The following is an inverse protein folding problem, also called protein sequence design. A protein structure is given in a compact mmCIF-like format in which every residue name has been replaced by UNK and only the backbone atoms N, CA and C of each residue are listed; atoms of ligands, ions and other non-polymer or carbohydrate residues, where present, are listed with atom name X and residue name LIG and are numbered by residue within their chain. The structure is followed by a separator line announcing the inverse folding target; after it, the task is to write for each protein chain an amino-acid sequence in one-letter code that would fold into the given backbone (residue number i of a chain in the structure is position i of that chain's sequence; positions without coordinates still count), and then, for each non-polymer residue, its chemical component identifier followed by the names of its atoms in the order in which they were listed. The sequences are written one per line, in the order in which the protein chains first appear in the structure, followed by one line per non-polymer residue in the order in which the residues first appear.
data_IF_123946619657
#
_entry.id   IF_123946619657
#
_cell.length_a   1.000
_cell.length_b   1.000
_cell.length_c   1.000
_cell.angle_alpha   90.00
_cell.angle_beta   90.00
_cell.angle_gamma   90.00
#
_symmetry.space_group_name_H-M   'P 1'
#
loop_
_entity.id
_entity.type
_entity.pdbx_description
1 polymer ?
#
# COMPACT_ATOMS: atom_id res chain seq x y z
N UNK A 1 -18.40 -18.13 23.11
CA UNK A 1 -17.84 -17.06 22.45
C UNK A 1 -17.09 -17.36 21.18
N UNK A 2 -17.42 -16.72 20.03
CA UNK A 2 -16.70 -17.32 19.23
C UNK A 2 -15.10 -16.49 19.30
N UNK A 3 -14.04 -18.17 18.96
CA UNK A 3 -12.55 -17.48 19.62
C UNK A 3 -12.26 -16.91 18.10
N UNK A 4 -13.02 -17.07 17.17
CA UNK A 4 -12.28 -16.07 15.77
C UNK A 4 -12.53 -14.86 16.09
N UNK A 5 -13.67 -14.37 16.65
CA UNK A 5 -14.35 -13.16 16.52
C UNK A 5 -13.10 -12.36 17.62
N UNK A 6 -13.36 -12.56 18.99
CA UNK A 6 -12.39 -12.42 19.98
C UNK A 6 -10.95 -12.01 19.57
N UNK A 7 -10.28 -13.31 18.35
CA UNK A 7 -9.07 -12.46 17.88
C UNK A 7 -8.77 -11.59 16.83
N UNK A 8 -10.42 -11.06 16.20
CA UNK A 8 -10.08 -9.92 15.11
C UNK A 8 -10.54 -9.22 16.24
N UNK A 9 -10.82 -9.08 17.21
CA UNK A 9 -11.48 -7.90 18.35
C UNK A 9 -9.88 -7.69 18.63
N UNK A 10 -9.00 -8.54 19.36
CA UNK A 10 -7.42 -8.32 19.95
C UNK A 10 -6.75 -7.54 18.40
N UNK A 11 -6.97 -8.23 17.32
CA UNK A 11 -6.17 -7.66 16.40
C UNK A 11 -6.15 -6.47 15.67
N UNK A 12 -7.96 -5.79 15.92
CA UNK A 12 -8.49 -4.50 15.76
C UNK A 12 -8.23 -3.64 17.03
N UNK A 13 -7.59 -4.00 18.23
CA UNK A 13 -6.60 -3.24 19.18
C UNK A 13 -5.68 -3.11 18.69
N UNK A 14 -4.87 -3.87 18.39
CA UNK A 14 -3.41 -4.18 17.78
C UNK A 14 -3.39 -2.80 16.97
N UNK A 15 -4.53 -2.84 15.83
CA UNK A 15 -4.47 -2.06 14.24
C UNK A 15 -4.68 -0.69 14.87
N UNK A 16 -5.53 -0.59 15.71
CA UNK A 16 -5.61 1.11 16.73
C UNK A 16 -4.71 1.81 17.66
N UNK A 17 -3.29 0.39 17.73
CA UNK A 17 -2.27 0.92 18.85
C UNK A 17 -1.36 1.10 17.01
N UNK A 18 -1.51 1.05 15.96
CA UNK A 18 -0.50 0.74 15.44
C UNK A 18 0.70 -0.08 15.57
N UNK A 19 0.49 -1.05 16.47
CA UNK A 19 1.02 -2.34 16.38
C UNK A 19 0.54 -3.41 15.02
N UNK A 20 1.02 -3.66 14.05
CA UNK A 20 0.68 -4.23 12.77
C UNK A 20 1.00 -5.57 12.79
N UNK A 21 1.93 -5.72 13.39
CA UNK A 21 2.89 -7.14 13.62
C UNK A 21 1.87 -7.91 14.72
N UNK A 22 1.40 -7.66 15.81
CA UNK A 22 0.65 -8.05 16.30
C UNK A 22 -0.85 -8.09 15.77
N UNK A 23 -1.18 -7.39 15.29
CA UNK A 23 -2.18 -7.17 14.60
C UNK A 23 -2.88 -8.51 13.53
N UNK A 24 -1.38 -8.38 12.74
CA UNK A 24 -1.76 -9.58 12.07
C UNK A 24 -1.55 -11.02 12.39
N UNK A 25 -0.83 -11.33 13.73
CA UNK A 25 -0.71 -12.63 14.25
C UNK A 25 -2.05 -12.84 14.60
N UNK A 26 -3.13 -11.88 14.95
CA UNK A 26 -4.06 -12.22 15.46
C UNK A 26 -5.32 -12.51 14.49
N UNK A 27 -5.18 -11.45 13.40
CA UNK A 27 -5.90 -12.23 12.23
C UNK A 27 -5.74 -13.51 11.56
N UNK A 28 -4.53 -14.07 11.35
CA UNK A 28 -3.78 -15.26 11.18
C UNK A 28 -4.63 -16.33 11.86
N UNK A 29 -4.40 -15.85 13.32
CA UNK A 29 -5.27 -16.60 14.46
C UNK A 29 -6.56 -16.98 13.84
N UNK A 30 -7.30 -15.98 14.24
CA UNK A 30 -8.73 -15.72 13.58
C UNK A 30 -9.23 -16.36 11.91
N UNK A 31 -8.16 -15.93 10.86
CA UNK A 31 -8.52 -17.09 9.52
C UNK A 31 -8.15 -18.40 10.04
N UNK A 32 -7.23 -18.78 10.75
CA UNK A 32 -7.30 -20.42 11.11
C UNK A 32 -8.06 -21.26 11.66
N UNK A 33 -9.17 -20.38 12.68
CA UNK A 33 -10.12 -20.63 13.34
C UNK A 33 -11.97 -20.53 12.23
N UNK A 34 -11.39 -19.33 11.29
CA UNK A 34 -12.69 -19.46 9.95
C UNK A 34 -11.93 -19.04 8.83
N UNK A 35 -11.70 -20.00 8.02
CA UNK A 35 -10.69 -19.36 7.18
C UNK A 35 -12.02 -19.05 5.44
N UNK A 36 -13.60 -19.88 6.30
CA UNK A 36 -14.63 -18.96 5.30
C UNK A 36 -14.80 -17.58 5.62
N UNK A 37 -14.52 -16.71 6.69
CA UNK A 37 -14.77 -15.49 6.63
C UNK A 37 -13.86 -14.60 6.26
N UNK A 38 -14.15 -13.31 4.96
CA UNK A 38 -13.72 -13.05 4.13
C UNK A 38 -13.62 -11.57 5.07
N UNK A 39 -13.85 -11.29 5.96
CA UNK A 39 -13.68 -9.95 7.05
C UNK A 39 -12.02 -10.01 7.19
N UNK A 40 -12.04 -11.08 7.87
CA UNK A 40 -10.47 -11.60 8.47
C UNK A 40 -9.37 -11.07 7.62
N UNK A 41 -9.53 -11.69 5.93
CA UNK A 41 -8.01 -11.13 4.89
C UNK A 41 -8.67 -9.66 4.82
N UNK A 42 -9.71 -9.26 5.07
CA UNK A 42 -9.95 -7.77 4.32
C UNK A 42 -9.09 -6.99 5.52
N UNK A 43 -9.60 -6.82 6.41
CA UNK A 43 -8.65 -6.57 7.82
C UNK A 43 -7.20 -6.80 7.75
N UNK A 44 -6.46 -7.65 7.21
CA UNK A 44 -5.31 -8.17 7.52
C UNK A 44 -4.41 -7.14 6.32
N UNK A 45 -5.49 -7.01 4.97
CA UNK A 45 -5.35 -6.64 3.58
C UNK A 45 -4.93 -5.05 3.97
N UNK A 46 -5.95 -4.86 4.79
CA UNK A 46 -5.54 -3.06 4.81
C UNK A 46 -4.75 -1.88 5.71
N UNK A 47 -3.80 -3.07 6.15
CA UNK A 47 -2.28 -2.33 6.27
C UNK A 47 -1.55 -1.97 5.17
N UNK A 48 -1.58 -2.57 4.33
CA UNK A 48 -0.62 -2.98 3.04
C UNK A 48 -1.67 -1.82 2.30
N UNK A 49 -2.65 -1.65 2.27
CA UNK A 49 -3.20 -0.58 1.75
C UNK A 49 -3.33 0.94 1.83
N UNK A 50 -2.67 0.91 3.23
CA UNK A 50 -2.31 1.68 4.03
C UNK A 50 -1.03 2.48 4.06
N UNK A 51 0.24 1.83 3.89
CA UNK A 51 1.84 1.32 3.61
C UNK A 51 1.43 2.10 2.11
N UNK A 52 1.03 1.47 1.22
CA UNK A 52 0.99 1.16 -0.21
C UNK A 52 0.40 3.18 -0.38
N UNK A 53 -0.75 3.35 0.42
CA UNK A 53 -0.84 4.85 0.00
C UNK A 53 -0.46 5.74 0.51
N UNK A 54 0.59 5.63 1.90
CA UNK A 54 1.40 6.48 2.03
C UNK A 54 3.13 6.57 1.35
N UNK A 55 3.70 5.10 0.49
CA UNK A 55 4.05 5.48 -0.47
C UNK A 55 4.14 5.99 -1.76
N UNK A 56 2.52 6.29 -2.10
CA UNK A 56 1.97 6.92 -3.49
C UNK A 56 1.88 8.78 -2.78
N UNK A 57 2.25 9.28 -1.40
CA UNK A 57 2.05 10.34 -1.14
C UNK A 57 4.08 11.09 -1.09
N UNK A 58 4.54 9.88 -0.99
CA UNK A 58 5.52 10.30 -0.81
C UNK A 58 6.64 10.83 -2.33
N UNK A 59 5.74 9.76 -3.17
CA UNK A 59 5.73 9.81 -4.69
C UNK A 59 5.38 11.23 -5.01
N UNK A 60 4.24 11.67 -4.88
CA UNK A 60 3.65 12.78 -5.14
C UNK A 60 4.35 13.46 -4.53
N UNK A 61 5.13 13.71 -3.52
CA UNK A 61 5.85 14.93 -2.74
C UNK A 61 6.91 14.68 -3.41
N UNK A 62 7.57 14.25 -3.85
CA UNK A 62 8.62 14.00 -4.84
C UNK A 62 8.51 14.64 -6.34
N UNK A 63 7.14 14.88 -6.70
CA UNK A 63 6.90 14.60 -8.05
C UNK A 63 7.37 16.72 -8.03
N UNK A 64 6.78 16.86 -7.04
CA UNK A 64 6.84 18.53 -6.52
C UNK A 64 7.89 19.15 -6.21
N UNK A 65 8.81 18.65 -5.77
CA UNK A 65 10.48 18.64 -5.92
C UNK A 65 11.04 18.55 -7.65
N UNK A 66 10.08 17.88 -8.51
CA UNK A 66 10.95 17.74 -9.60
C UNK A 66 11.41 16.48 -9.75
N UNK A 67 11.96 16.08 -8.54
CA UNK A 67 12.67 14.56 -8.42
C UNK A 67 11.75 13.13 -8.99
N UNK A 68 11.91 13.32 -10.02
CA UNK A 68 10.76 12.21 -11.01
C UNK A 68 11.40 10.81 -10.55
N UNK A 69 12.89 10.81 -10.77
CA UNK A 69 13.63 9.28 -10.64
C UNK A 69 13.27 8.71 -9.25
N UNK A 70 13.35 9.62 -8.02
CA UNK A 70 12.35 9.23 -6.26
C UNK A 70 10.83 8.98 -6.61
N UNK A 71 10.35 9.92 -7.15
CA UNK A 71 8.99 9.70 -7.36
C UNK A 71 8.54 8.69 -8.32
N UNK A 72 9.52 7.89 -8.86
CA UNK A 72 8.73 6.39 -10.28
C UNK A 72 9.36 5.78 -8.98
N UNK A 73 10.70 5.69 -8.52
CA UNK A 73 10.98 4.66 -6.99
C UNK A 73 9.93 4.22 -6.06
N UNK A 74 9.04 5.82 -5.56
CA UNK A 74 8.33 5.36 -4.54
C UNK A 74 6.82 4.45 -5.38
N UNK A 75 5.89 5.43 -6.21
CA UNK A 75 4.99 4.49 -7.08
C UNK A 75 5.40 3.22 -6.83
N UNK A 76 6.44 3.20 -7.73
CA UNK A 76 6.90 1.02 -7.74
C UNK A 76 6.82 0.28 -6.24
N UNK A 77 7.34 1.29 -5.43
CA UNK A 77 7.43 0.72 -4.11
C UNK A 77 5.56 0.42 -3.86
N UNK A 78 5.10 1.53 -3.62
CA UNK A 78 3.48 1.73 -3.40
C UNK A 78 2.96 0.37 -4.14
N UNK A 79 3.35 0.21 -5.66
CA UNK A 79 2.53 -1.04 -6.11
C UNK A 79 3.26 -2.28 -6.07
N UNK A 80 3.91 -2.63 -5.40
CA UNK A 80 4.30 -4.13 -4.87
C UNK A 80 3.93 -3.88 -3.83
N UNK A 81 3.38 -3.01 -2.75
CA UNK A 81 3.10 -3.33 -0.87
C UNK A 81 1.15 -3.39 -2.07
N UNK A 82 0.84 -3.00 -2.60
CA UNK A 82 -1.13 -3.23 -2.63
C UNK A 82 -0.89 -2.54 -4.17
N UNK A 83 -1.40 -3.03 -5.01
CA UNK A 83 -1.97 -2.85 -6.77
C UNK A 83 -2.91 -1.85 -6.45
N UNK A 84 -3.04 -0.78 -6.79
CA UNK A 84 -3.83 0.50 -7.25
C UNK A 84 -4.33 0.98 -8.29
N UNK A 85 -5.53 0.73 -9.35
CA UNK A 85 -5.34 1.26 -10.67
C UNK A 85 -5.12 2.84 -10.69
N UNK A 86 -5.70 3.38 -9.73
CA UNK A 86 -5.41 4.83 -9.94
C UNK A 86 -3.85 5.00 -9.69
N UNK A 87 -3.09 4.54 -8.84
CA UNK A 87 -1.45 4.78 -8.74
C UNK A 87 -1.07 4.12 -10.01
N UNK A 88 -1.39 2.90 -10.68
CA UNK A 88 -0.65 2.87 -12.00
C UNK A 88 -0.98 3.57 -13.46
N UNK A 89 -2.32 4.54 -13.36
CA UNK A 89 -2.30 5.38 -13.91
C UNK A 89 -1.35 6.49 -13.97
N UNK A 90 -1.26 6.66 -12.30
CA UNK A 90 -0.06 8.13 -12.36
C UNK A 90 1.36 7.60 -13.09
N UNK A 91 1.67 6.33 -11.80
CA UNK A 91 2.99 5.89 -12.22
C UNK A 91 3.15 5.85 -13.85
N UNK A 92 2.16 5.40 -14.82
CA UNK A 92 2.77 5.46 -16.10
C UNK A 92 2.49 6.95 -16.83
N UNK A 93 1.63 7.53 -16.48
CA UNK A 93 1.85 9.27 -17.08
C UNK A 93 3.15 9.76 -16.75
N UNK A 94 3.79 9.66 -15.31
CA UNK A 94 4.80 9.98 -15.10
C UNK A 94 6.38 9.45 -15.98
N UNK A 95 6.19 8.29 -16.18
CA UNK A 95 7.03 7.27 -16.95
C UNK A 95 6.47 8.05 -18.56
N UNK A 96 5.98 8.49 -19.05
CA UNK A 96 5.86 9.14 -20.14
C UNK A 96 6.65 10.46 -20.26
N UNK A 97 6.10 11.26 -19.42
CA UNK A 97 6.92 12.76 -18.93
C UNK A 97 7.79 12.62 -19.27
N UNK A 98 8.74 11.54 -18.32
CA UNK A 98 10.01 11.29 -18.20
C UNK A 98 10.37 10.82 -19.30
N UNK A 99 10.31 10.25 -20.58
CA UNK A 99 10.64 9.76 -21.34
C UNK A 99 10.53 10.78 -22.53
N UNK A 100 9.37 11.92 -22.51
CA UNK A 100 8.99 13.19 -23.12
C UNK A 100 10.40 14.29 -23.19
N UNK A 101 10.72 14.30 -20.98
CA UNK A 101 11.49 15.55 -20.86
C UNK A 101 12.64 15.07 -21.74
N UNK A 102 13.18 13.51 -21.56
CA UNK A 102 14.63 12.85 -21.92
C UNK A 102 14.54 13.38 -23.36
N UNK A 103 13.41 12.77 -24.11
CA UNK A 103 13.70 13.37 -25.90
C UNK A 103 13.41 14.41 -26.83
N UNK A 104 13.04 15.42 -25.56
CA UNK A 104 13.13 16.77 -25.86
C UNK A 104 14.70 17.16 -25.57
N UNK A 105 15.07 16.81 -24.42
CA UNK A 105 16.73 17.44 -24.02
C UNK A 105 17.75 16.76 -25.57
N UNK A 106 17.49 16.13 -26.55
CA UNK A 106 18.36 15.55 -27.47
C UNK A 106 17.55 16.30 -28.81
N UNK A 107 16.72 17.14 -28.55
CA UNK A 107 16.44 18.07 -29.57
C UNK A 107 16.88 19.81 -29.59
N UNK A 108 17.87 20.30 -28.45
CA UNK A 108 18.46 21.32 -27.91
C UNK A 108 19.88 21.22 -28.65
#
# INVERSE_FOLDING_TARGET
MDSAVEQKNLGNEAYKKRDFETAHKHYDAAIALSPKNCTFYTNKAADYKLIAKAMARIATAYIKLENLKDAMYWYEKSLAEHRDPDIVKKHKQLQKDMQEKERLSYID
#
